data_IF_453376133353
#
_entry.id   IF_453376133353
#
_cell.length_a   1.000
_cell.length_b   1.000
_cell.length_c   1.000
_cell.angle_alpha   90.00
_cell.angle_beta   90.00
_cell.angle_gamma   90.00
#
_symmetry.space_group_name_H-M   'P 1'
#
loop_
_entity.id
_entity.type
_entity.pdbx_description
1 polymer ?
#
# COMPACT_ATOMS: atom_id res chain seq x y z
N UNK A 1 35.60 31.77 -16.55
CA UNK A 1 34.87 31.78 -17.06
C UNK A 1 33.60 31.45 -15.92
N UNK A 2 32.77 32.14 -15.22
CA UNK A 2 31.91 31.66 -13.94
C UNK A 2 30.50 30.52 -14.76
N UNK A 3 30.41 29.73 -13.91
CA UNK A 3 29.33 28.60 -14.69
C UNK A 3 29.03 28.59 -13.31
N UNK A 4 27.88 29.26 -13.86
CA UNK A 4 26.53 29.48 -12.63
C UNK A 4 24.97 29.52 -13.67
N UNK A 5 23.83 29.24 -13.14
CA UNK A 5 23.15 29.26 -14.23
C UNK A 5 22.76 27.67 -14.48
N UNK A 6 22.34 26.43 -13.72
CA UNK A 6 21.51 25.43 -13.49
C UNK A 6 20.60 24.64 -12.75
N UNK A 7 21.17 25.63 -11.37
CA UNK A 7 20.84 25.35 -10.01
C UNK A 7 20.59 25.35 -8.76
N UNK A 8 19.40 25.81 -8.95
CA UNK A 8 18.24 26.06 -8.11
C UNK A 8 16.77 25.51 -7.51
N UNK A 9 16.10 24.96 -8.69
CA UNK A 9 14.67 24.66 -8.38
C UNK A 9 15.12 23.54 -6.90
N UNK A 10 15.80 22.65 -7.51
CA UNK A 10 15.79 21.60 -6.41
C UNK A 10 15.93 21.80 -5.10
N UNK A 11 17.25 22.98 -4.88
CA UNK A 11 17.82 23.21 -3.84
C UNK A 11 16.77 24.61 -3.03
N UNK A 12 15.93 25.53 -3.53
CA UNK A 12 15.03 26.44 -2.98
C UNK A 12 13.49 25.23 -2.73
N UNK A 13 13.34 24.06 -3.09
CA UNK A 13 11.97 23.08 -2.94
C UNK A 13 12.41 22.44 -1.49
N UNK A 14 13.63 21.64 -1.66
CA UNK A 14 13.72 20.81 -0.29
C UNK A 14 14.02 21.18 0.94
N UNK A 15 14.85 22.64 1.27
CA UNK A 15 15.30 23.34 2.01
C UNK A 15 14.13 23.67 2.48
N UNK A 16 13.54 24.76 2.43
CA UNK A 16 12.63 24.93 3.38
C UNK A 16 11.55 23.81 3.56
N UNK A 17 10.97 22.92 2.98
CA UNK A 17 10.06 21.74 3.66
C UNK A 17 11.21 21.22 4.42
N UNK A 18 12.27 20.84 4.29
CA UNK A 18 13.21 20.20 5.25
C UNK A 18 13.28 21.01 6.79
N UNK A 19 13.40 22.04 6.59
CA UNK A 19 13.63 23.20 7.28
C UNK A 19 12.18 23.34 8.50
N UNK A 20 11.24 23.67 7.53
CA UNK A 20 9.89 23.23 8.40
C UNK A 20 9.62 22.52 8.96
N UNK A 21 9.69 21.17 8.51
CA UNK A 21 9.70 19.86 9.06
C UNK A 21 10.50 19.79 10.22
N UNK A 22 11.89 20.28 10.25
CA UNK A 22 12.72 19.98 11.68
C UNK A 22 12.56 20.95 12.79
N UNK A 23 11.89 21.95 12.26
CA UNK A 23 11.19 22.81 13.20
C UNK A 23 9.86 22.49 13.45
N UNK A 24 9.02 21.74 13.09
CA UNK A 24 7.66 21.63 13.28
C UNK A 24 8.32 20.23 14.43
N UNK A 25 8.62 19.57 13.61
CA UNK A 25 8.86 18.16 14.97
C UNK A 25 10.09 18.61 15.96
N UNK A 26 10.54 19.18 16.50
CA UNK A 26 11.18 20.02 17.27
C UNK A 26 10.56 20.79 18.27
N UNK A 27 9.34 21.35 18.13
CA UNK A 27 7.98 21.84 18.73
C UNK A 27 7.51 21.60 19.58
N UNK A 28 7.61 21.23 21.19
CA UNK A 28 6.83 20.86 22.13
C UNK A 28 5.24 20.52 21.93
N UNK A 29 5.00 21.67 21.46
CA UNK A 29 3.22 21.86 20.89
C UNK A 29 2.70 20.76 19.93
N UNK A 30 3.59 20.89 18.93
CA UNK A 30 3.62 20.33 17.75
C UNK A 30 3.52 18.42 18.21
N UNK A 31 4.72 18.29 18.50
CA UNK A 31 4.76 16.85 19.63
C UNK A 31 3.90 16.28 20.44
N UNK A 32 3.14 17.07 21.02
CA UNK A 32 2.18 16.93 21.98
C UNK A 32 0.49 16.67 20.87
N UNK A 33 0.89 18.12 20.17
CA UNK A 33 -0.36 17.50 18.98
C UNK A 33 -0.32 15.81 18.44
N UNK A 34 0.58 15.54 17.87
CA UNK A 34 1.10 14.49 17.37
C UNK A 34 0.82 13.18 17.95
N UNK A 35 1.42 13.19 19.02
CA UNK A 35 1.07 11.93 20.16
C UNK A 35 -0.51 11.99 20.48
N UNK A 36 -1.44 13.20 20.48
CA UNK A 36 -2.46 13.26 20.75
C UNK A 36 -3.47 12.74 19.68
N UNK A 37 -3.66 13.18 18.40
CA UNK A 37 -3.82 12.25 17.03
C UNK A 37 -3.23 11.11 17.21
N UNK A 38 -2.41 10.27 17.23
CA UNK A 38 -2.09 9.32 17.21
C UNK A 38 -2.61 8.06 17.77
N UNK A 39 -3.03 8.90 19.02
CA UNK A 39 -3.49 8.36 20.18
C UNK A 39 -4.79 8.05 20.17
N UNK A 40 -5.71 8.91 19.73
CA UNK A 40 -6.88 9.16 19.31
C UNK A 40 -7.10 8.32 18.53
N UNK A 41 -6.38 8.18 17.31
CA UNK A 41 -7.05 7.28 16.19
C UNK A 41 -6.51 6.02 16.33
N UNK A 42 -5.32 5.52 17.36
CA UNK A 42 -5.66 4.35 17.65
C UNK A 42 -6.83 3.66 18.69
N UNK A 43 -6.90 4.40 19.21
CA UNK A 43 -7.76 4.24 20.92
C UNK A 43 -9.49 4.50 20.13
N UNK A 44 -9.90 5.28 18.90
CA UNK A 44 -10.84 5.32 18.50
C UNK A 44 -11.61 3.93 17.40
N UNK A 45 -10.38 3.46 17.20
CA UNK A 45 -10.33 1.88 16.21
C UNK A 45 -10.02 0.63 16.96
N UNK A 46 -10.82 0.27 17.59
CA UNK A 46 -10.57 -1.64 18.51
C UNK A 46 -9.74 -2.44 17.53
N UNK A 47 -9.18 -2.59 16.11
CA UNK A 47 -8.76 -3.33 15.71
C UNK A 47 -7.15 -3.32 15.84
N UNK A 48 -6.72 -1.87 15.47
CA UNK A 48 -5.69 -1.40 15.32
C UNK A 48 -5.59 -0.58 16.80
N UNK A 49 -6.19 -0.61 18.04
CA UNK A 49 -5.73 -0.83 19.41
C UNK A 49 -5.39 -2.28 19.87
N UNK A 50 -5.83 -3.07 19.74
CA UNK A 50 -5.35 -4.54 20.04
C UNK A 50 -4.16 -4.92 19.20
N UNK A 51 -4.03 -4.82 17.75
CA UNK A 51 -2.73 -4.56 17.13
C UNK A 51 -1.74 -4.04 17.63
N UNK A 52 -1.94 -2.97 18.09
CA UNK A 52 -0.71 -2.25 18.92
C UNK A 52 -0.28 -2.88 20.15
N UNK A 53 -1.57 -3.18 20.91
CA UNK A 53 -1.29 -3.60 22.25
C UNK A 53 -0.61 -5.24 22.04
N UNK A 54 -0.92 -5.86 21.23
CA UNK A 54 -0.23 -7.44 20.78
C UNK A 54 1.56 -6.58 20.57
N UNK A 55 1.64 -6.01 19.93
CA UNK A 55 2.74 -5.31 19.36
C UNK A 55 3.60 -4.96 20.45
N UNK A 56 2.96 -4.04 20.91
CA UNK A 56 4.36 -3.74 22.53
C UNK A 56 3.88 -4.26 23.66
N UNK A 57 2.94 -5.62 23.75
CA UNK A 57 3.04 -6.31 25.14
C UNK A 57 2.27 -5.45 25.64
N UNK A 58 0.99 -5.32 25.62
CA UNK A 58 -0.15 -4.60 26.64
C UNK A 58 0.34 -3.49 27.19
N UNK A 59 1.03 -2.88 27.06
CA UNK A 59 1.57 -1.82 27.81
C UNK A 59 0.59 -0.12 27.19
N UNK A 60 1.11 0.37 27.75
CA UNK A 60 0.13 1.90 27.81
C UNK A 60 0.80 2.67 26.15
N UNK A 61 -0.43 2.14 26.13
CA UNK A 61 -0.42 2.92 24.27
C UNK A 61 0.05 4.45 24.11
N UNK A 62 -0.47 5.21 24.99
CA UNK A 62 -0.04 6.97 24.82
C UNK A 62 1.43 6.98 25.60
N UNK A 63 2.08 6.25 26.05
CA UNK A 63 3.65 6.69 26.21
C UNK A 63 4.25 5.62 25.10
N UNK A 64 4.12 4.45 24.75
CA UNK A 64 4.60 4.57 23.23
C UNK A 64 4.97 5.36 22.60
N UNK A 65 3.57 6.09 22.26
CA UNK A 65 3.46 6.59 21.22
C UNK A 65 4.34 8.15 21.47
N UNK A 66 4.38 8.54 22.69
CA UNK A 66 5.07 9.39 23.19
C UNK A 66 6.23 9.12 22.95
N UNK A 67 7.70 8.42 23.46
CA UNK A 67 8.62 7.62 23.25
C UNK A 67 8.91 7.46 22.06
N UNK A 68 8.22 7.21 21.06
CA UNK A 68 8.28 7.09 19.48
C UNK A 68 8.20 8.41 18.92
N UNK A 69 7.24 9.52 19.08
CA UNK A 69 7.80 10.66 18.51
C UNK A 69 8.91 11.55 19.84
N UNK A 70 9.22 11.07 21.01
CA UNK A 70 10.28 12.14 21.35
C UNK A 70 11.68 11.61 20.47
N UNK A 71 12.14 10.56 19.89
CA UNK A 71 13.17 9.97 19.47
C UNK A 71 13.21 10.97 18.00
N UNK A 72 14.29 11.17 17.30
CA UNK A 72 14.71 12.03 16.66
C UNK A 72 14.31 11.44 14.89
N UNK A 73 13.41 11.86 13.91
CA UNK A 73 13.21 11.26 13.17
C UNK A 73 14.26 10.61 11.80
N UNK A 74 14.09 9.82 11.27
CA UNK A 74 15.02 9.65 10.33
C UNK A 74 14.21 10.01 8.99
N UNK A 75 14.72 11.07 7.93
CA UNK A 75 14.19 11.67 6.99
C UNK A 75 14.41 10.71 5.57
N UNK A 76 13.69 10.35 4.51
CA UNK A 76 14.17 9.95 3.91
C UNK A 76 13.61 10.58 2.79
N UNK A 77 14.38 11.49 1.67
CA UNK A 77 14.04 12.35 0.27
C UNK A 77 14.30 11.04 -0.81
N UNK A 78 13.31 11.25 -1.14
CA UNK A 78 12.46 10.39 -2.29
C UNK A 78 12.64 11.14 -3.74
N UNK A 79 13.59 11.22 -4.91
CA UNK A 79 13.93 11.86 -5.75
C UNK A 79 14.25 10.90 -7.31
N UNK A 80 14.37 11.84 -8.20
CA UNK A 80 14.06 10.97 -9.65
C UNK A 80 15.59 10.80 -9.79
N UNK A 81 16.85 11.79 -9.26
CA UNK A 81 18.11 11.99 -9.99
C UNK A 81 18.72 12.75 -8.66
N UNK A 82 19.87 12.05 -8.27
CA UNK A 82 20.68 12.56 -7.17
C UNK A 82 21.90 13.51 -7.91
N UNK A 83 21.77 14.40 -7.55
CA UNK A 83 22.67 15.65 -7.69
C UNK A 83 23.64 16.30 -6.91
N UNK A 84 24.92 16.85 -7.44
CA UNK A 84 25.90 17.70 -6.70
C UNK A 84 24.92 18.85 -5.77
N UNK A 85 24.14 18.95 -5.80
CA UNK A 85 23.37 20.64 -5.07
C UNK A 85 22.26 19.90 -3.78
N UNK A 86 21.93 19.10 -4.22
CA UNK A 86 21.28 17.68 -3.28
C UNK A 86 22.11 17.46 -2.02
N UNK A 87 23.07 17.06 -2.53
CA UNK A 87 24.47 16.69 -1.82
C UNK A 87 25.01 17.74 -1.00
N UNK A 88 24.46 18.52 -1.67
CA UNK A 88 25.33 19.98 -1.02
C UNK A 88 24.34 19.81 0.25
N UNK A 89 22.67 20.81 -0.11
CA UNK A 89 21.66 21.31 0.49
C UNK A 89 21.83 19.85 1.62
N UNK A 90 21.92 18.74 1.89
CA UNK A 90 21.62 17.99 2.37
C UNK A 90 22.39 18.02 3.97
N UNK A 91 23.65 18.18 3.52
CA UNK A 91 25.05 18.62 4.55
C UNK A 91 24.49 19.82 5.55
N UNK A 92 24.27 20.69 5.13
CA UNK A 92 23.43 21.80 5.79
C UNK A 92 22.54 21.55 6.84
N UNK A 93 21.78 20.21 6.48
CA UNK A 93 20.49 19.88 7.29
C UNK A 93 20.44 19.13 8.63
N UNK A 94 20.35 19.17 9.36
CA UNK A 94 20.33 18.65 10.52
C UNK A 94 19.32 17.44 10.74
N UNK A 95 19.95 16.18 11.12
CA UNK A 95 19.08 15.01 10.82
C UNK A 95 20.25 13.68 10.40
N UNK A 96 19.77 12.88 10.53
CA UNK A 96 19.62 11.12 9.75
C UNK A 96 18.56 11.61 8.47
N UNK A 97 19.52 12.01 7.67
CA UNK A 97 18.90 11.93 6.09
C UNK A 97 19.35 11.54 4.84
N UNK A 98 17.98 10.24 4.42
CA UNK A 98 18.76 9.35 3.33
C UNK A 98 17.85 9.49 2.09
N UNK A 99 18.68 9.28 1.65
CA UNK A 99 18.62 9.89 -0.50
C UNK A 99 17.95 8.24 -0.68
N UNK A 100 16.71 8.36 -1.35
CA UNK A 100 16.36 7.31 -2.12
C UNK A 100 16.06 7.95 -3.38
N UNK A 101 17.09 7.51 -4.46
CA UNK A 101 17.15 7.78 -5.89
C UNK A 101 16.29 6.48 -6.44
N UNK A 102 15.10 6.80 -7.08
CA UNK A 102 14.46 6.03 -8.20
C UNK A 102 14.02 6.73 -9.22
N UNK A 103 14.25 5.69 -10.27
CA UNK A 103 14.13 5.79 -11.65
C UNK A 103 12.62 5.40 -11.96
N UNK A 104 12.08 6.10 -13.15
CA UNK A 104 11.08 5.36 -13.89
C UNK A 104 11.25 4.97 -15.38
N UNK A 105 10.40 3.85 -15.39
CA UNK A 105 10.62 3.09 -17.25
C UNK A 105 9.35 3.37 -17.05
N UNK A 106 8.82 3.80 -18.89
CA UNK A 106 7.91 3.54 -19.33
C UNK A 106 7.90 2.65 -20.87
N UNK A 107 7.46 2.02 -21.20
CA UNK A 107 7.18 1.64 -22.06
C UNK A 107 6.89 1.99 -23.86
N UNK A 108 8.05 2.08 -24.02
CA UNK A 108 7.41 3.27 -25.78
C UNK A 108 6.22 1.74 -26.60
N UNK A 109 5.54 2.63 -27.25
CA UNK A 109 4.93 2.00 -27.98
C UNK A 109 3.47 1.64 -27.70
N UNK A 110 3.02 1.39 -26.59
CA UNK A 110 1.60 1.18 -25.78
C UNK A 110 0.37 1.97 -25.56
N UNK A 111 -0.57 1.76 -25.84
CA UNK A 111 -1.60 2.57 -25.28
C UNK A 111 -2.01 3.22 -24.18
N UNK A 112 -1.16 2.23 -22.80
CA UNK A 112 -1.44 1.86 -21.37
C UNK A 112 -0.19 2.73 -21.01
N UNK A 113 -0.59 3.79 -20.56
CA UNK A 113 0.72 4.48 -19.21
C UNK A 113 0.70 3.73 -18.03
N UNK A 114 1.44 2.30 -18.07
CA UNK A 114 2.49 1.62 -16.95
C UNK A 114 3.61 2.06 -17.09
N UNK A 115 3.59 2.64 -15.72
CA UNK A 115 4.99 3.30 -15.11
C UNK A 115 5.85 2.08 -13.82
N UNK A 116 7.11 1.85 -14.43
CA UNK A 116 7.53 0.65 -13.48
C UNK A 116 8.87 1.73 -12.79
N UNK A 117 8.98 1.61 -11.41
CA UNK A 117 9.64 1.98 -10.75
C UNK A 117 10.69 0.70 -10.00
N UNK A 118 12.18 2.01 -10.39
CA UNK A 118 13.12 0.71 -9.72
C UNK A 118 13.87 1.86 -8.67
N UNK A 119 14.21 1.33 -7.50
CA UNK A 119 14.70 1.98 -6.59
C UNK A 119 15.99 1.48 -5.35
N UNK A 120 16.69 1.54 -4.75
CA UNK A 120 17.89 1.12 -3.96
C UNK A 120 17.06 1.26 -2.60
N UNK A 121 16.31 -0.25 -1.84
CA UNK A 121 15.85 0.15 -0.65
C UNK A 121 17.04 0.99 0.46
N UNK A 122 16.26 2.21 0.67
CA UNK A 122 17.03 2.37 1.95
C UNK A 122 17.36 1.68 3.29
N UNK A 123 16.48 0.76 3.76
CA UNK A 123 16.17 0.13 4.52
C UNK A 123 16.53 -1.31 4.60
N UNK A 124 17.68 -2.30 5.14
CA UNK A 124 18.30 -2.91 5.03
C UNK A 124 17.39 -4.51 5.39
N UNK A 125 16.38 -4.82 4.58
CA UNK A 125 15.43 -6.22 5.30
C UNK A 125 16.38 -7.44 5.57
N UNK A 126 17.02 -7.34 5.43
CA UNK A 126 18.48 -8.72 6.41
C UNK A 126 18.22 -8.82 7.81
N UNK A 127 18.43 -7.33 8.41
CA UNK A 127 18.23 -7.86 9.87
C UNK A 127 17.16 -7.52 10.30
N UNK A 128 15.94 -7.89 9.55
CA UNK A 128 14.21 -7.65 10.24
C UNK A 128 13.81 -9.36 10.50
N UNK A 129 14.68 -10.31 10.07
CA UNK A 129 14.79 -11.62 10.32
C UNK A 129 15.30 -11.93 11.63
N UNK A 130 14.51 -11.61 12.32
CA UNK A 130 14.30 -11.78 14.27
C UNK A 130 13.38 -13.26 13.23
N UNK A 131 14.05 -14.66 13.74
CA UNK A 131 13.67 -15.86 13.48
C UNK A 131 12.30 -15.39 13.96
N UNK A 132 11.88 -15.56 13.11
CA UNK A 132 10.19 -16.27 12.92
C UNK A 132 10.57 -18.02 12.91
N UNK A 133 11.05 -18.41 14.24
CA UNK A 133 10.66 -19.66 14.25
C UNK A 133 9.62 -20.07 13.42
N UNK A 134 9.35 -20.81 12.51
CA UNK A 134 7.86 -21.29 12.20
C UNK A 134 7.40 -21.89 13.42
N UNK A 135 6.48 -21.03 13.83
CA UNK A 135 5.63 -22.05 14.96
C UNK A 135 5.10 -23.07 14.67
N UNK A 136 5.47 -24.79 15.31
CA UNK A 136 5.51 -25.58 14.46
C UNK A 136 4.43 -26.15 13.74
N UNK A 137 4.30 -26.37 13.02
CA UNK A 137 2.81 -26.13 11.73
C UNK A 137 2.00 -26.93 12.76
N UNK A 138 0.61 -26.20 12.74
CA UNK A 138 -0.40 -26.70 13.00
C UNK A 138 -0.08 -28.08 12.44
N UNK A 139 -0.45 -29.06 12.82
CA UNK A 139 -0.53 -29.97 11.73
C UNK A 139 -1.59 -30.30 10.94
N UNK A 140 -0.59 -30.39 9.99
CA UNK A 140 -1.13 -30.09 8.46
C UNK A 140 -2.13 -31.22 8.57
N UNK A 141 -3.75 -30.57 8.58
CA UNK A 141 -4.56 -31.16 8.30
C UNK A 141 -4.00 -30.99 6.59
N UNK A 142 -4.16 -32.70 6.13
CA UNK A 142 -3.84 -32.76 4.85
C UNK A 142 -4.22 -31.68 3.89
N UNK A 143 -4.10 -30.44 3.40
CA UNK A 143 -4.45 -29.44 2.33
C UNK A 143 -4.31 -30.32 1.06
N UNK A 144 -5.62 -30.90 0.69
CA UNK A 144 -6.07 -31.10 -0.18
C UNK A 144 -5.24 -30.47 -1.74
N UNK A 145 -4.39 -31.26 -2.33
CA UNK A 145 -3.99 -30.40 -3.81
C UNK A 145 -5.24 -30.00 -4.89
N UNK A 146 -6.39 -29.66 -4.21
CA UNK A 146 -7.47 -29.14 -5.43
C UNK A 146 -7.05 -27.69 -5.46
N UNK A 147 -6.46 -27.57 -6.62
CA UNK A 147 -6.66 -26.29 -7.82
C UNK A 147 -7.85 -26.15 -7.13
N UNK A 148 -8.62 -24.84 -7.15
CA UNK A 148 -9.56 -24.55 -7.31
C UNK A 148 -9.77 -23.59 -8.55
N UNK A 149 -10.54 -24.72 -9.35
CA UNK A 149 -10.48 -24.40 -10.71
C UNK A 149 -12.30 -24.24 -10.62
N UNK A 150 -12.09 -22.78 -10.55
CA UNK A 150 -13.73 -21.50 -10.93
C UNK A 150 -14.04 -22.37 -12.28
N UNK A 151 -15.23 -22.45 -12.24
CA UNK A 151 -16.06 -23.08 -13.50
C UNK A 151 -15.76 -21.99 -14.71
N UNK A 152 -15.42 -22.29 -15.33
CA UNK A 152 -14.95 -21.60 -16.98
C UNK A 152 -16.39 -21.12 -17.19
N UNK A 153 -16.72 -20.09 -17.74
CA UNK A 153 -17.64 -19.65 -18.66
C UNK A 153 -19.18 -19.41 -17.08
N UNK A 154 -18.53 -19.48 -16.23
CA UNK A 154 -19.74 -18.69 -15.30
C UNK A 154 -19.49 -16.88 -14.89
N UNK A 155 -20.70 -16.59 -15.21
CA UNK A 155 -21.15 -15.49 -14.81
C UNK A 155 -21.00 -14.45 -13.76
N UNK A 156 -20.80 -13.77 -13.16
CA UNK A 156 -20.85 -13.24 -12.04
C UNK A 156 -21.08 -11.66 -12.23
N UNK A 157 -21.92 -11.37 -10.63
CA UNK A 157 -22.11 -9.83 -11.14
C UNK A 157 -21.94 -9.43 -9.65
N UNK A 158 -22.06 -7.71 -9.68
CA UNK A 158 -22.31 -7.53 -8.01
C UNK A 158 -23.26 -5.87 -8.76
N UNK A 159 -24.17 -5.42 -8.04
CA UNK A 159 -24.71 -4.16 -7.95
C UNK A 159 -24.17 -3.39 -7.43
N UNK A 160 -23.56 -2.43 -7.70
CA UNK A 160 -22.79 -0.99 -6.95
C UNK A 160 -23.22 0.21 -7.63
N UNK A 161 -23.89 0.74 -7.01
CA UNK A 161 -24.59 2.51 -6.89
C UNK A 161 -25.74 2.34 -7.61
N UNK A 162 -26.36 1.49 -7.86
CA UNK A 162 -27.35 1.32 -9.14
C UNK A 162 -27.48 0.84 -10.27
N UNK A 163 -26.04 0.43 -10.76
CA UNK A 163 -25.33 -0.05 -11.59
C UNK A 163 -25.16 -1.97 -11.45
N UNK A 164 -25.91 -2.45 -12.27
CA UNK A 164 -25.20 -3.87 -12.41
C UNK A 164 -24.17 -4.22 -13.48
N UNK A 165 -22.94 -4.62 -12.27
CA UNK A 165 -21.48 -4.83 -13.09
C UNK A 165 -21.50 -6.36 -13.39
N UNK A 166 -21.18 -7.00 -14.56
CA UNK A 166 -21.46 -8.11 -15.11
C UNK A 166 -19.44 -8.41 -15.90
N UNK A 167 -19.68 -9.60 -15.16
CA UNK A 167 -18.25 -10.07 -15.46
C UNK A 167 -18.41 -11.80 -15.86
N UNK A 168 -17.36 -12.71 -16.70
CA UNK A 168 -17.17 -13.37 -16.65
C UNK A 168 -15.94 -14.51 -16.48
N UNK A 169 -16.12 -15.53 -15.84
CA UNK A 169 -14.53 -16.66 -15.73
C UNK A 169 -14.21 -17.23 -16.57
N UNK A 170 -12.84 -16.93 -16.89
CA UNK A 170 -12.63 -17.26 -18.66
C UNK A 170 -11.55 -18.63 -17.67
N UNK A 171 -10.75 -19.16 -18.81
CA UNK A 171 -9.64 -20.05 -18.84
C UNK A 171 -8.78 -19.35 -17.26
N UNK A 172 -8.43 -20.57 -16.29
CA UNK A 172 -7.38 -20.00 -15.88
C UNK A 172 -7.65 -19.37 -14.17
N UNK A 173 -8.79 -19.10 -14.22
CA UNK A 173 -9.23 -18.35 -12.90
C UNK A 173 -9.07 -17.19 -13.56
N UNK A 174 -9.01 -16.59 -14.85
CA UNK A 174 -8.83 -14.96 -15.55
C UNK A 174 -10.31 -14.64 -15.60
N UNK A 175 -11.04 -13.30 -15.01
CA UNK A 175 -11.96 -12.82 -15.37
C UNK A 175 -11.72 -12.09 -16.58
N UNK A 176 -13.21 -12.10 -17.39
CA UNK A 176 -12.93 -11.00 -18.91
C UNK A 176 -14.52 -9.63 -17.93
N UNK A 177 -14.28 -8.87 -18.18
CA UNK A 177 -15.00 -7.56 -17.46
C UNK A 177 -14.87 -6.43 -18.68
N UNK A 178 -15.68 -5.71 -19.14
CA UNK A 178 -16.15 -4.84 -20.19
C UNK A 178 -14.84 -4.93 -21.49
N UNK A 179 -14.80 -6.45 -21.89
CA UNK A 179 -13.83 -6.61 -22.89
C UNK A 179 -12.08 -6.80 -22.57
N UNK A 180 -11.95 -6.54 -21.12
CA UNK A 180 -10.11 -6.76 -20.51
C UNK A 180 -10.53 -8.01 -19.80
N UNK A 181 -8.87 -8.34 -19.76
CA UNK A 181 -9.18 -9.26 -19.18
C UNK A 181 -8.23 -9.41 -17.90
N UNK A 182 -8.51 -9.88 -16.89
CA UNK A 182 -8.18 -9.85 -15.56
C UNK A 182 -7.60 -10.92 -14.73
N UNK A 183 -6.40 -10.67 -14.39
CA UNK A 183 -5.78 -11.91 -13.82
C UNK A 183 -6.20 -12.45 -12.24
N UNK A 184 -7.10 -11.77 -11.54
CA UNK A 184 -8.12 -12.12 -10.36
C UNK A 184 -9.06 -11.52 -10.31
N UNK A 185 -9.62 -11.66 -9.19
CA UNK A 185 -11.36 -11.30 -8.64
C UNK A 185 -11.11 -10.23 -8.35
N UNK A 186 -9.94 -9.56 -7.35
CA UNK A 186 -10.09 -8.23 -6.81
C UNK A 186 -9.38 -7.46 -7.82
N UNK A 187 -8.75 -7.68 -9.17
CA UNK A 187 -8.55 -6.58 -9.85
C UNK A 187 -9.33 -6.13 -10.91
N UNK A 188 -11.05 -7.57 -11.50
CA UNK A 188 -11.86 -7.10 -11.78
C UNK A 188 -12.70 -6.34 -11.00
N UNK A 189 -12.52 -6.38 -9.69
CA UNK A 189 -13.93 -5.77 -8.73
C UNK A 189 -13.00 -4.15 -8.74
N UNK A 190 -11.82 -4.00 -8.64
CA UNK A 190 -11.62 -2.53 -8.46
C UNK A 190 -11.92 -1.49 -10.22
N UNK A 191 -11.54 -2.27 -11.01
CA UNK A 191 -12.28 -2.09 -12.63
C UNK A 191 -13.30 -1.79 -12.73
N UNK A 192 -14.29 -2.94 -12.54
CA UNK A 192 -15.63 -2.68 -12.04
C UNK A 192 -16.15 -1.47 -11.34
N UNK A 193 -16.01 -1.40 -10.31
CA UNK A 193 -15.81 0.23 -9.50
C UNK A 193 -15.63 1.17 -10.03
N UNK A 194 -14.57 1.43 -10.77
CA UNK A 194 -14.10 2.14 -10.87
C UNK A 194 -14.62 3.02 -12.65
N UNK A 195 -15.20 1.89 -13.20
CA UNK A 195 -15.85 2.23 -14.51
C UNK A 195 -17.52 3.08 -14.48
N UNK A 196 -17.99 2.78 -12.64
CA UNK A 196 -18.73 3.34 -12.44
C UNK A 196 -18.33 4.89 -11.85
N UNK A 197 -17.25 5.70 -12.11
CA UNK A 197 -16.55 6.19 -11.68
C UNK A 197 -15.98 6.60 -9.97
N UNK A 198 -15.73 5.51 -8.98
CA UNK A 198 -15.20 5.01 -8.10
C UNK A 198 -13.68 5.47 -8.09
N UNK A 199 -13.25 6.27 -7.50
CA UNK A 199 -11.53 6.40 -7.48
C UNK A 199 -11.11 5.17 -6.21
N UNK A 200 -11.62 4.06 -5.79
CA UNK A 200 -11.04 2.88 -4.61
C UNK A 200 -10.12 2.20 -5.34
N UNK A 201 -8.64 2.38 -4.81
CA UNK A 201 -7.67 1.63 -5.30
C UNK A 201 -7.60 0.17 -4.95
N UNK A 202 -8.60 -0.48 -4.01
CA UNK A 202 -8.66 -1.55 -3.71
C UNK A 202 -9.97 -2.39 -3.24
N UNK A 203 -10.13 -3.65 -3.58
CA UNK A 203 -11.23 -4.31 -3.44
C UNK A 203 -11.08 -6.10 -3.34
N UNK A 204 -11.69 -6.41 -2.28
CA UNK A 204 -11.41 -8.00 -1.94
C UNK A 204 -12.54 -8.69 -2.88
N UNK A 205 -12.36 -8.72 -4.36
CA UNK A 205 -12.68 -9.66 -5.48
C UNK A 205 -13.59 -10.90 -4.87
N UNK A 206 -13.47 -11.53 -4.00
CA UNK A 206 -13.99 -12.71 -3.66
C UNK A 206 -15.54 -12.48 -2.91
N UNK A 207 -15.28 -11.21 -2.04
CA UNK A 207 -16.81 -10.91 -1.19
C UNK A 207 -17.35 -10.06 -1.90
N UNK A 208 -16.59 -9.71 -3.33
CA UNK A 208 -17.28 -8.05 -4.21
C UNK A 208 -18.45 -9.46 -5.35
N UNK A 209 -17.66 -10.29 -6.07
CA UNK A 209 -18.70 -10.54 -6.94
C UNK A 209 -19.68 -11.79 -6.22
N UNK A 210 -21.02 -11.91 -6.76
CA UNK A 210 -21.52 -12.97 -6.96
C UNK A 210 -21.89 -13.66 -8.19
N UNK A 211 -22.35 -14.95 -7.99
CA UNK A 211 -22.65 -15.77 -8.94
C UNK A 211 -24.35 -16.52 -8.78
N UNK A 212 -24.69 -16.62 -9.75
CA UNK A 212 -25.98 -17.63 -9.63
C UNK A 212 -25.76 -19.28 -10.25
N UNK A 213 -25.64 -19.91 -8.22
CA UNK A 213 -25.21 -21.42 -8.90
C UNK A 213 -26.47 -22.02 -9.52
N UNK A 214 -25.89 -22.37 -10.95
CA UNK A 214 -26.83 -23.16 -11.73
C UNK A 214 -27.71 -24.77 -11.60
N UNK A 215 -26.98 -24.86 -10.18
CA UNK A 215 -27.60 -26.09 -9.52
C UNK A 215 -29.18 -25.77 -8.74
N UNK A 216 -28.81 -24.19 -7.99
CA UNK A 216 -29.98 -24.39 -6.89
C UNK A 216 -30.63 -22.76 -7.15
N UNK A 217 -30.22 -22.43 -8.20
CA UNK A 217 -30.29 -21.31 -8.77
C UNK A 217 -30.48 -19.95 -7.63
N UNK A 218 -29.84 -20.52 -6.48
CA UNK A 218 -29.56 -19.38 -5.76
C UNK A 218 -28.46 -18.20 -5.78
N UNK A 219 -28.53 -16.86 -5.34
CA UNK A 219 -27.24 -15.85 -5.20
C UNK A 219 -26.10 -16.31 -4.18
N UNK A 220 -24.98 -16.55 -4.57
CA UNK A 220 -24.23 -16.94 -3.67
C UNK A 220 -23.21 -15.83 -3.81
N UNK A 221 -22.08 -15.99 -2.81
CA UNK A 221 -20.67 -14.88 -2.81
C UNK A 221 -19.79 -15.73 -4.28
N UNK A 222 -18.48 -15.23 -4.80
CA UNK A 222 -17.82 -16.18 -5.59
C UNK A 222 -16.56 -16.91 -4.21
N UNK A 223 -16.59 -16.22 -3.26
CA UNK A 223 -15.66 -16.89 -1.92
C UNK A 223 -16.78 -18.83 -1.90
N UNK A 224 -17.57 -18.69 -1.97
CA UNK A 224 -18.63 -19.87 -1.90
C UNK A 224 -18.16 -21.21 -2.60
N UNK A 225 -18.07 -20.50 -3.43
CA UNK A 225 -17.17 -21.64 -4.48
C UNK A 225 -15.73 -22.01 -3.97
N UNK A 226 -14.63 -21.74 -2.72
CA UNK A 226 -13.59 -22.13 -2.29
C UNK A 226 -13.51 -23.17 -1.23
N UNK A 227 -15.27 -23.34 -0.29
CA UNK A 227 -15.49 -24.45 0.70
C UNK A 227 -15.57 -25.93 -0.20
#
# INVERSE_FOLDING_TARGET
>A
LEVELASHPLYDHIIPQLTKFNRGIEGVSTKKSLIDMFYDEIKTNPILEARVKEKIGSGEVYKFISDLISDKPSIIIVINERTSELEEAIRDIRGDVKILEFKIFRREGISEEIDAYLFNPVINLKNMEKSFEPKPGLPISKRSNNKSILPVGLKIYKEYKNIRLEAEIIENNKIKFNGKIYNSPSRAAVAAIQSTGSKRPTEDGWRFWKYKDPKTGKEELLDELRK
#
